data_IF_301333942888
#
_entry.id   IF_301333942888
#
_cell.length_a   1.000
_cell.length_b   1.000
_cell.length_c   1.000
_cell.angle_alpha   90.00
_cell.angle_beta   90.00
_cell.angle_gamma   90.00
#
_symmetry.space_group_name_H-M   'P 1'
#
loop_
_entity.id
_entity.type
_entity.pdbx_description
1 polymer ?
#
# COMPACT_ATOMS: atom_id res chain seq x y z
N UNK A 1 -7.84 15.24 -3.09
CA UNK A 1 -7.02 13.47 -2.78
C UNK A 1 -6.22 14.11 -1.73
N UNK A 2 -6.70 13.41 -0.46
CA UNK A 2 -6.62 13.10 0.83
C UNK A 2 -5.49 12.18 0.95
N UNK A 3 -4.05 12.35 2.08
CA UNK A 3 -2.88 11.75 1.81
C UNK A 3 -3.58 10.62 2.41
N UNK A 4 -3.59 9.34 1.58
CA UNK A 4 -3.54 7.89 1.90
C UNK A 4 -2.69 7.17 2.79
N UNK A 5 -3.02 6.88 3.49
CA UNK A 5 -2.27 5.92 4.38
C UNK A 5 -2.87 4.28 4.59
N UNK A 6 -1.84 3.94 4.36
CA UNK A 6 -1.87 2.60 4.59
C UNK A 6 -1.93 1.79 6.12
N UNK A 7 -2.76 1.36 6.65
CA UNK A 7 -2.53 0.99 7.97
C UNK A 7 -2.27 1.98 9.04
N UNK A 8 -2.56 3.01 8.67
CA UNK A 8 -2.23 4.36 9.67
C UNK A 8 -0.45 4.81 9.21
N UNK A 9 0.43 3.40 9.09
CA UNK A 9 1.94 2.92 8.91
C UNK A 9 2.72 3.82 7.52
N UNK A 10 1.65 3.54 6.42
CA UNK A 10 2.19 3.73 5.08
C UNK A 10 2.33 4.73 4.71
N UNK A 11 2.49 5.67 4.69
CA UNK A 11 1.86 7.31 3.89
C UNK A 11 2.25 6.72 1.91
N UNK A 12 1.22 6.64 1.55
CA UNK A 12 1.11 6.61 -0.06
C UNK A 12 2.06 8.01 -0.31
N UNK A 13 3.27 8.02 -1.75
CA UNK A 13 3.60 9.15 -2.37
C UNK A 13 3.27 8.43 -3.64
N UNK A 14 3.28 7.19 -4.41
CA UNK A 14 3.31 7.08 -5.67
C UNK A 14 2.47 5.51 -5.64
N UNK A 15 1.63 5.88 -6.79
CA UNK A 15 1.05 4.22 -7.52
C UNK A 15 2.20 3.73 -8.35
N UNK A 16 3.20 2.67 -8.22
CA UNK A 16 3.54 1.89 -9.01
C UNK A 16 3.04 0.76 -10.23
N UNK A 17 2.00 0.20 -9.60
CA UNK A 17 1.00 -0.80 -10.28
C UNK A 17 0.00 -1.51 -9.85
N UNK A 18 -0.87 -2.10 -9.98
CA UNK A 18 -1.27 -3.51 -9.56
C UNK A 18 -2.14 -4.48 -10.51
N UNK A 19 -2.69 -5.44 -10.21
CA UNK A 19 -3.23 -6.52 -11.08
C UNK A 19 -4.44 -7.78 -10.21
N UNK A 20 -4.41 -8.81 -10.27
CA UNK A 20 -4.92 -9.02 -9.74
C UNK A 20 -4.74 -10.26 -8.33
N UNK A 21 -3.97 -9.68 -7.53
CA UNK A 21 -3.13 -9.95 -6.58
C UNK A 21 -2.89 -8.89 -5.65
N UNK A 22 -3.50 -7.86 -6.17
CA UNK A 22 -3.37 -6.80 -4.97
C UNK A 22 -2.84 -5.20 -5.71
N UNK A 23 -2.49 -4.19 -5.19
CA UNK A 23 -1.99 -2.86 -5.74
C UNK A 23 -0.38 -2.74 -5.21
N UNK A 24 0.05 -2.36 -5.79
CA UNK A 24 1.62 -1.97 -4.87
C UNK A 24 2.15 0.12 -5.45
N UNK A 25 2.46 0.24 -4.05
CA UNK A 25 2.62 1.67 -4.06
C UNK A 25 4.26 2.09 -3.37
N UNK A 26 4.69 2.99 -3.71
CA UNK A 26 5.86 3.80 -2.88
C UNK A 26 5.31 4.64 -1.62
N UNK A 27 5.68 4.23 -0.56
CA UNK A 27 5.18 5.17 0.30
C UNK A 27 6.17 5.34 1.53
N UNK A 28 5.80 6.33 2.34
CA UNK A 28 7.10 6.30 3.76
C UNK A 28 6.45 5.59 4.90
N UNK A 29 7.84 5.37 5.61
CA UNK A 29 7.40 4.11 6.53
C UNK A 29 7.39 5.28 8.02
N UNK A 30 5.94 5.68 8.68
CA UNK A 30 5.86 6.37 9.68
C UNK A 30 6.43 6.08 10.80
N UNK A 31 6.72 5.05 11.02
CA UNK A 31 6.85 4.24 12.10
C UNK A 31 8.32 4.57 12.23
N UNK A 32 9.41 4.36 10.96
CA UNK A 32 10.63 4.25 10.99
C UNK A 32 10.87 5.57 11.11
N UNK A 33 12.40 6.26 12.13
CA UNK A 33 12.99 7.22 12.15
C UNK A 33 13.38 7.76 11.08
N UNK A 34 13.24 8.61 10.77
CA UNK A 34 13.09 9.70 8.92
C UNK A 34 12.63 9.06 7.97
N UNK A 35 11.23 8.43 8.15
CA UNK A 35 9.98 7.94 7.71
C UNK A 35 10.67 7.61 6.08
N UNK A 36 11.78 6.48 6.12
CA UNK A 36 12.17 6.03 4.80
C UNK A 36 11.30 5.38 3.78
N UNK A 37 11.46 5.90 2.76
CA UNK A 37 11.23 5.01 1.51
C UNK A 37 10.74 3.74 1.62
N UNK A 38 9.43 3.30 1.33
CA UNK A 38 9.58 1.21 0.67
C UNK A 38 8.22 1.31 -0.11
N UNK A 39 8.48 0.06 -0.50
CA UNK A 39 7.35 -0.30 -1.61
C UNK A 39 6.58 -1.36 -0.89
N UNK A 40 5.33 -0.96 -0.68
CA UNK A 40 4.12 -1.59 0.07
C UNK A 40 3.11 -2.26 -0.56
N UNK A 41 2.90 -3.59 -0.69
CA UNK A 41 1.89 -4.24 -1.81
C UNK A 41 0.83 -3.98 -0.88
N UNK A 42 -0.29 -3.83 -0.99
CA UNK A 42 -1.89 -3.95 -0.68
C UNK A 42 -2.39 -5.39 -0.89
N UNK A 43 -2.48 -6.38 -0.36
CA UNK A 43 -2.93 -7.41 -0.99
C UNK A 43 -4.21 -7.33 -1.02
N UNK A 44 -5.22 -7.50 -2.15
CA UNK A 44 -6.22 -7.86 -2.20
C UNK A 44 -6.59 -9.40 -2.38
N UNK A 45 -7.35 -9.76 -0.55
CA UNK A 45 -7.79 -11.29 -1.15
C UNK A 45 -8.42 -11.58 -2.06
N UNK A 46 -7.98 -12.75 -2.91
CA UNK A 46 -9.09 -12.69 -4.06
C UNK A 46 -10.49 -13.15 -3.53
N UNK A 47 -11.55 -12.90 -4.27
CA UNK A 47 -12.73 -13.24 -4.41
C UNK A 47 -12.89 -14.50 -4.59
N UNK A 48 -12.69 -15.60 -3.67
CA UNK A 48 -13.43 -16.61 -3.42
C UNK A 48 -15.09 -16.17 -3.35
N UNK A 49 -15.78 -16.12 -4.28
CA UNK A 49 -17.04 -15.65 -4.27
C UNK A 49 -17.01 -17.51 -4.33
N UNK A 50 -17.98 -17.73 -2.83
CA UNK A 50 -18.86 -19.16 -2.48
C UNK A 50 -19.81 -19.86 -3.45
N UNK A 51 -19.57 -20.37 -4.19
CA UNK A 51 -20.22 -21.23 -5.57
C UNK A 51 -21.35 -21.77 -4.90
#
# INVERSE_FOLDING_TARGET
MLFKTLSGRYQIVKHLGGGGFGQTYLAGDKQLPGNPLCVVKQLQPGCVSPS
#
